data_IF_733695858056
#
_entry.id   IF_733695858056
#
_cell.length_a   1.000
_cell.length_b   1.000
_cell.length_c   1.000
_cell.angle_alpha   90.00
_cell.angle_beta   90.00
_cell.angle_gamma   90.00
#
_symmetry.space_group_name_H-M   'P 1'
#
loop_
_entity.id
_entity.type
_entity.pdbx_description
1 polymer ?
#
# COMPACT_ATOMS: atom_id res chain seq x y z
N UNK A 1 8.41 5.80 -20.31
CA UNK A 1 7.74 4.45 -20.75
C UNK A 1 6.50 4.45 -21.85
N UNK A 2 6.80 4.00 -22.51
CA UNK A 2 5.47 3.89 -23.58
C UNK A 2 4.68 2.43 -22.96
N UNK A 3 2.92 3.34 -23.13
CA UNK A 3 2.21 2.24 -22.19
C UNK A 3 1.74 0.96 -22.99
N UNK A 4 2.35 0.65 -24.53
CA UNK A 4 2.39 -0.62 -25.01
C UNK A 4 2.78 -1.49 -24.20
N UNK A 5 3.93 -1.52 -23.43
CA UNK A 5 5.09 -2.47 -22.76
C UNK A 5 4.69 -2.82 -21.27
N UNK A 6 3.79 -2.01 -20.71
CA UNK A 6 2.99 -2.64 -19.57
C UNK A 6 2.28 -3.56 -19.72
N UNK A 7 1.16 -3.77 -21.24
CA UNK A 7 0.45 -4.67 -21.53
C UNK A 7 1.29 -6.15 -21.87
N UNK A 8 2.25 -6.33 -22.56
CA UNK A 8 3.05 -7.25 -22.51
C UNK A 8 4.08 -7.27 -21.34
N UNK A 9 4.21 -5.99 -20.11
CA UNK A 9 5.24 -6.54 -19.20
C UNK A 9 4.23 -6.86 -17.69
N UNK A 10 3.58 -7.79 -17.82
CA UNK A 10 2.29 -8.40 -16.79
C UNK A 10 2.68 -8.58 -15.59
N UNK A 11 4.46 -8.81 -15.34
CA UNK A 11 5.07 -8.66 -14.13
C UNK A 11 5.41 -7.57 -13.52
N UNK A 12 5.50 -6.06 -14.34
CA UNK A 12 5.48 -5.02 -13.77
C UNK A 12 4.42 -4.38 -12.63
N UNK A 13 2.95 -5.03 -13.06
CA UNK A 13 1.90 -4.56 -12.51
C UNK A 13 1.86 -4.95 -11.26
N UNK A 14 1.86 -4.38 -9.75
CA UNK A 14 2.19 -5.04 -8.88
C UNK A 14 0.61 -5.42 -8.39
N UNK A 15 0.44 -6.43 -7.49
CA UNK A 15 -0.92 -7.41 -7.16
C UNK A 15 -1.49 -5.93 -6.22
N UNK A 16 -2.84 -5.76 -6.50
CA UNK A 16 -3.17 -4.98 -5.23
C UNK A 16 -4.07 -5.80 -4.20
N UNK A 17 -4.48 -4.76 -3.07
CA UNK A 17 -5.06 -5.86 -2.33
C UNK A 17 -6.17 -4.69 -1.74
N UNK A 18 -7.68 -5.15 -2.68
CA UNK A 18 -8.32 -4.57 -2.50
C UNK A 18 -9.37 -5.09 -1.01
N UNK A 19 -10.52 -4.22 -0.56
CA UNK A 19 -11.23 -4.86 0.25
C UNK A 19 -12.49 -5.37 -0.05
N UNK A 20 -12.79 -6.78 0.28
CA UNK A 20 -13.99 -7.52 -0.04
C UNK A 20 -15.17 -7.22 -0.19
N UNK A 21 -15.25 -6.11 0.52
CA UNK A 21 -16.82 -5.48 0.83
C UNK A 21 -17.02 -4.43 -0.19
N UNK A 22 -15.89 -3.61 -0.85
CA UNK A 22 -16.18 -2.47 -1.54
C UNK A 22 -16.37 -2.91 -2.99
N UNK A 23 -15.66 -4.52 -3.41
CA UNK A 23 -15.62 -5.05 -4.67
C UNK A 23 -16.35 -6.23 -5.10
N UNK A 24 -16.98 -6.96 -4.13
CA UNK A 24 -17.53 -8.57 -4.55
C UNK A 24 -19.31 -8.38 -5.10
N UNK A 25 -20.08 -6.90 -5.46
CA UNK A 25 -21.03 -6.48 -5.26
C UNK A 25 -21.32 -7.09 -6.86
N UNK A 26 -20.50 -6.79 -7.92
CA UNK A 26 -21.10 -7.11 -9.49
C UNK A 26 -20.06 -8.11 -9.76
N UNK A 27 -20.73 -8.89 -10.75
CA UNK A 27 -19.41 -9.61 -11.93
C UNK A 27 -18.79 -9.23 -12.44
N UNK A 28 -18.71 -8.34 -13.43
CA UNK A 28 -17.63 -7.13 -13.81
C UNK A 28 -16.69 -6.84 -12.40
N UNK A 29 -16.56 -5.97 -11.78
CA UNK A 29 -15.89 -6.21 -10.57
C UNK A 29 -14.68 -7.62 -9.82
N UNK A 30 -15.29 -8.44 -9.82
CA UNK A 30 -15.01 -9.17 -10.08
C UNK A 30 -14.18 -10.05 -10.91
N UNK A 31 -14.40 -9.76 -12.34
CA UNK A 31 -13.50 -10.06 -13.50
C UNK A 31 -12.33 -9.02 -13.40
N UNK A 32 -12.73 -7.59 -12.86
CA UNK A 32 -11.79 -6.91 -13.49
C UNK A 32 -10.73 -6.78 -12.27
N UNK A 33 -11.27 -7.27 -10.63
CA UNK A 33 -10.37 -7.87 -9.87
C UNK A 33 -9.67 -8.57 -9.93
N UNK A 34 -9.65 -9.77 -10.53
CA UNK A 34 -8.68 -10.75 -11.10
C UNK A 34 -7.84 -10.51 -12.42
N UNK A 35 -8.25 -10.25 -13.16
CA UNK A 35 -7.86 -9.16 -14.24
C UNK A 35 -6.74 -7.52 -13.87
N UNK A 36 -6.84 -7.45 -12.96
CA UNK A 36 -6.11 -6.35 -12.45
C UNK A 36 -5.26 -6.46 -11.12
N UNK A 37 -5.37 -8.28 -11.07
CA UNK A 37 -3.94 -8.91 -9.63
C UNK A 37 -4.80 -8.65 -8.79
N UNK A 38 -5.99 -8.54 -8.17
CA UNK A 38 -6.27 -8.05 -6.78
C UNK A 38 -6.21 -9.28 -6.23
N UNK A 39 -5.92 -9.40 -4.96
CA UNK A 39 -6.17 -10.42 -3.57
C UNK A 39 -7.01 -9.47 -2.78
N UNK A 40 -8.22 -10.13 -2.83
CA UNK A 40 -9.12 -9.43 -1.71
C UNK A 40 -9.19 -9.93 -0.65
N UNK A 41 -8.91 -8.82 0.52
CA UNK A 41 -8.71 -8.85 1.86
C UNK A 41 -9.73 -8.55 2.52
N UNK A 42 -10.58 -9.06 3.62
CA UNK A 42 -11.28 -8.72 4.59
C UNK A 42 -10.94 -8.28 5.63
N UNK A 43 -11.19 -7.07 5.66
CA UNK A 43 -10.81 -6.72 6.92
C UNK A 43 -10.78 -7.11 8.01
N UNK A 44 -12.30 -7.35 8.48
CA UNK A 44 -13.44 -7.65 9.59
C UNK A 44 -13.56 -9.27 9.25
N UNK A 45 -12.39 -10.13 8.90
CA UNK A 45 -12.44 -11.30 8.72
C UNK A 45 -12.18 -12.42 10.09
N UNK A 46 -12.21 -13.45 10.07
CA UNK A 46 -11.87 -15.09 11.06
C UNK A 46 -10.21 -14.76 11.26
N UNK A 47 -9.89 -15.01 11.98
CA UNK A 47 -8.55 -15.30 12.09
C UNK A 47 -7.58 -15.96 10.91
N UNK A 48 -8.82 -17.07 10.45
CA UNK A 48 -7.96 -18.02 9.58
C UNK A 48 -8.31 -17.27 7.85
N UNK A 49 -9.47 -16.42 7.79
CA UNK A 49 -9.40 -15.73 6.45
C UNK A 49 -7.73 -14.54 6.18
N UNK A 50 -7.21 -13.72 7.16
CA UNK A 50 -6.30 -12.90 6.84
C UNK A 50 -5.19 -13.97 7.10
N UNK A 51 -5.46 -15.11 7.79
CA UNK A 51 -3.96 -15.76 7.62
C UNK A 51 -3.72 -15.93 6.62
N UNK A 52 -5.04 -17.07 5.35
CA UNK A 52 -4.79 -17.46 3.87
C UNK A 52 -4.71 -16.17 2.98
N UNK A 53 -4.76 -15.19 2.95
CA UNK A 53 -4.76 -13.85 2.67
C UNK A 53 -3.24 -13.41 2.41
N UNK A 54 -2.55 -13.76 4.03
CA UNK A 54 -0.97 -13.74 3.93
C UNK A 54 -0.14 -14.59 3.29
N UNK A 55 -1.02 -15.80 3.29
CA UNK A 55 -0.29 -17.10 3.06
C UNK A 55 -0.40 -16.96 1.34
N UNK A 56 -1.19 -16.02 0.48
CA UNK A 56 -1.13 -15.39 -0.61
C UNK A 56 -0.08 -14.72 -1.05
N UNK A 57 -0.31 -13.51 -0.51
CA UNK A 57 0.52 -12.91 -0.15
C UNK A 57 2.26 -12.96 -0.22
N UNK A 58 2.61 -13.76 0.25
CA UNK A 58 3.67 -14.78 0.86
C UNK A 58 4.04 -15.39 -0.54
N UNK A 59 3.11 -16.42 -0.96
CA UNK A 59 3.44 -17.35 -1.97
C UNK A 59 4.26 -15.89 -3.78
N UNK A 60 3.44 -14.80 -3.89
CA UNK A 60 3.58 -13.93 -5.01
C UNK A 60 4.98 -13.39 -4.34
N UNK A 61 4.99 -12.70 -3.28
CA UNK A 61 6.49 -12.26 -3.09
C UNK A 61 7.36 -13.22 -3.28
N UNK A 62 7.69 -14.52 -2.80
CA UNK A 62 8.38 -15.74 -3.25
C UNK A 62 8.36 -15.76 -5.02
N UNK A 63 7.67 -15.88 -5.56
CA UNK A 63 7.58 -16.26 -6.77
C UNK A 63 7.92 -14.22 -7.61
N UNK A 64 9.01 -13.71 -6.99
CA UNK A 64 9.42 -12.26 -7.89
C UNK A 64 8.59 -11.26 -7.92
N UNK A 65 7.52 -11.18 -7.56
CA UNK A 65 6.58 -10.38 -7.63
C UNK A 65 5.90 -9.07 -6.59
N UNK A 66 5.51 -8.02 -7.48
CA UNK A 66 5.56 -6.77 -6.56
C UNK A 66 4.24 -6.59 -6.06
N UNK A 67 3.36 -6.19 -4.72
CA UNK A 67 2.59 -6.11 -4.25
C UNK A 67 2.59 -4.59 -3.37
N UNK A 68 1.56 -4.04 -3.86
CA UNK A 68 0.87 -2.71 -3.37
C UNK A 68 -0.07 -2.84 -2.35
N UNK A 69 0.33 -1.81 -1.51
CA UNK A 69 -0.32 -2.13 -0.03
C UNK A 69 -0.36 -0.94 0.54
N UNK A 70 -1.86 -0.18 0.79
CA UNK A 70 -1.49 1.57 1.51
C UNK A 70 -1.69 0.57 3.18
N UNK A 71 -0.29 0.97 3.48
CA UNK A 71 -0.10 0.41 5.06
C UNK A 71 -1.29 1.25 6.13
N UNK A 72 -1.78 2.35 5.98
CA UNK A 72 -3.00 3.05 6.41
C UNK A 72 -4.18 2.46 6.33
N UNK A 73 -4.54 1.38 5.68
CA UNK A 73 -5.74 0.68 5.42
C UNK A 73 -6.64 1.42 4.94
N UNK A 74 -7.16 2.54 5.53
CA UNK A 74 -7.85 3.48 4.83
C UNK A 74 -7.57 4.62 4.35
N UNK A 75 -8.28 5.54 2.90
CA UNK A 75 -7.77 7.02 2.96
C UNK A 75 -8.03 8.30 4.06
N UNK A 76 -6.95 8.65 4.15
CA UNK A 76 -6.66 9.61 4.96
C UNK A 76 -8.36 10.88 4.86
N UNK A 77 -8.45 10.69 6.19
CA UNK A 77 -9.96 12.30 5.96
C UNK A 77 -9.17 13.76 6.07
N UNK A 78 -8.19 13.39 6.52
CA UNK A 78 -7.28 15.38 6.97
C UNK A 78 -6.39 15.49 5.54
N UNK A 79 -6.29 14.29 4.45
CA UNK A 79 -5.24 14.44 4.08
C UNK A 79 -3.57 14.52 4.54
N UNK A 80 -3.27 13.90 5.77
CA UNK A 80 -2.17 13.87 5.83
C UNK A 80 -2.06 12.66 6.52
N UNK A 81 -0.62 11.77 7.00
CA UNK A 81 -0.49 10.78 6.98
C UNK A 81 -0.54 10.65 8.21
N UNK A 82 -1.42 9.34 8.74
CA UNK A 82 -1.31 8.91 10.49
C UNK A 82 -0.49 8.32 10.72
N UNK A 83 0.64 8.49 11.57
CA UNK A 83 1.46 8.36 12.61
C UNK A 83 1.23 7.52 13.47
N UNK A 84 0.15 7.07 14.23
CA UNK A 84 -0.92 7.41 15.48
C UNK A 84 -1.66 6.24 15.14
N UNK A 85 -2.56 6.08 14.51
CA UNK A 85 -3.16 4.91 14.25
C UNK A 85 -3.32 4.41 12.34
N UNK A 86 -2.42 2.91 12.80
CA UNK A 86 -2.06 2.03 11.54
C UNK A 86 -2.50 0.57 11.86
N UNK A 87 -3.09 -0.36 10.62
CA UNK A 87 -3.14 -1.54 10.73
C UNK A 87 -1.77 -1.83 11.32
N UNK A 88 -1.34 -3.27 11.92
CA UNK A 88 0.02 -3.91 11.67
C UNK A 88 0.06 -5.07 10.64
N UNK A 89 -0.90 -5.21 9.38
CA UNK A 89 -0.89 -5.69 8.56
C UNK A 89 -0.11 -5.93 7.84
N UNK A 90 0.80 -5.01 7.68
CA UNK A 90 2.37 -4.81 6.49
C UNK A 90 3.36 -5.47 7.01
N UNK A 91 3.39 -5.50 8.19
CA UNK A 91 4.72 -5.98 9.39
C UNK A 91 4.43 -7.09 9.62
N UNK A 92 3.31 -7.72 9.94
CA UNK A 92 2.89 -8.88 9.47
C UNK A 92 3.93 -9.68 8.56
N UNK A 93 3.28 -9.44 7.54
CA UNK A 93 3.96 -9.68 6.02
C UNK A 93 5.09 -9.89 5.95
N UNK A 94 6.16 -8.80 6.11
CA UNK A 94 7.36 -8.69 6.56
C UNK A 94 8.19 -9.42 6.97
N UNK A 95 7.68 -9.22 8.55
CA UNK A 95 8.33 -10.64 9.58
C UNK A 95 8.00 -12.29 8.53
N UNK A 96 7.26 -12.10 7.58
CA UNK A 96 7.44 -13.61 7.38
C UNK A 96 8.00 -13.60 5.41
N UNK A 97 8.92 -12.79 5.22
CA UNK A 97 9.39 -12.31 4.01
C UNK A 97 11.08 -11.51 4.43
N UNK A 98 11.45 -11.33 5.28
CA UNK A 98 12.53 -10.46 5.40
C UNK A 98 13.35 -10.03 4.77
N UNK A 99 13.31 -11.05 3.41
CA UNK A 99 14.61 -10.26 2.06
C UNK A 99 13.64 -9.58 1.41
N UNK A 100 12.11 -8.82 1.62
CA UNK A 100 11.45 -8.15 1.14
C UNK A 100 11.95 -6.57 1.27
N UNK A 101 12.08 -6.16 0.45
CA UNK A 101 12.50 -4.47 -0.04
C UNK A 101 11.00 -3.90 -0.18
N UNK A 102 11.15 -2.74 0.57
CA UNK A 102 9.65 -2.02 0.38
C UNK A 102 9.64 -0.43 -0.29
N UNK A 103 8.88 -0.77 -1.33
CA UNK A 103 9.08 0.73 -1.98
C UNK A 103 8.40 1.67 -1.71
N UNK A 104 8.68 2.96 -0.96
CA UNK A 104 8.03 3.82 0.12
C UNK A 104 7.29 4.60 -1.36
N UNK A 105 6.30 4.70 -1.74
CA UNK A 105 5.54 5.40 -2.39
C UNK A 105 4.65 7.22 -2.31
N UNK A 106 5.00 8.31 -2.02
CA UNK A 106 4.18 9.26 -1.35
C UNK A 106 3.94 10.11 -2.77
N UNK A 107 2.12 9.86 -2.61
CA UNK A 107 1.54 11.18 -3.69
C UNK A 107 0.96 11.62 -3.52
N UNK A 108 0.64 12.82 -4.13
CA UNK A 108 0.01 13.93 -3.00
C UNK A 108 -0.68 15.10 -4.77
N UNK A 109 -1.82 15.32 -4.57
CA UNK A 109 -2.06 16.61 -5.33
C UNK A 109 -1.77 17.65 -4.98
N UNK A 110 -0.60 18.86 -5.92
CA UNK A 110 -0.45 20.27 -5.52
C UNK A 110 -1.10 20.70 -4.84
N UNK A 111 -2.19 20.89 -4.90
CA UNK A 111 -3.49 22.27 -4.51
C UNK A 111 -4.52 21.40 -3.56
N UNK A 112 -4.16 20.30 -3.19
CA UNK A 112 -5.50 19.28 -2.11
C UNK A 112 -4.98 19.40 -0.47
N UNK A 113 -6.02 20.67 -0.29
CA UNK A 113 -6.10 21.30 1.23
C UNK A 113 -6.79 20.02 1.87
N UNK A 114 -7.70 19.00 1.65
CA UNK A 114 -8.96 18.03 2.01
C UNK A 114 -8.93 16.89 1.61
N UNK A 115 -9.65 15.97 1.98
CA UNK A 115 -10.06 14.83 1.29
C UNK A 115 -10.97 15.48 0.23
N UNK A 116 -10.44 14.51 -0.94
CA UNK A 116 -11.75 15.17 -2.07
C UNK A 116 -11.77 13.25 -2.88
N UNK A 117 -13.51 13.37 -3.41
CA UNK A 117 -13.37 12.42 -4.43
C UNK A 117 -12.34 12.72 -5.59
N UNK A 118 -12.67 13.14 -6.13
CA UNK A 118 -12.28 13.68 -7.64
C UNK A 118 -10.94 14.52 -7.28
N UNK A 119 -10.26 14.36 -8.05
CA UNK A 119 -9.31 15.45 -8.38
C UNK A 119 -9.44 17.12 -8.77
N UNK A 120 -9.00 17.87 -8.64
CA UNK A 120 -9.28 19.25 -9.26
C UNK A 120 -8.87 19.37 -11.11
N UNK A 121 -9.95 20.42 -11.74
CA UNK A 121 -9.52 20.43 -12.80
C UNK A 121 -8.13 20.57 -13.18
N UNK A 122 -6.89 19.93 -13.93
CA UNK A 122 -5.52 20.45 -14.16
C UNK A 122 -4.75 20.27 -12.84
N UNK A 123 -5.39 19.33 -11.75
CA UNK A 123 -4.48 18.93 -10.41
C UNK A 123 -3.31 18.19 -11.03
N UNK A 124 -2.17 18.96 -10.20
CA UNK A 124 -0.78 18.42 -10.91
C UNK A 124 -0.55 17.20 -9.75
N UNK A 125 0.23 16.43 -9.64
CA UNK A 125 0.74 15.36 -8.67
C UNK A 125 2.22 15.28 -8.52
N UNK A 126 2.39 15.69 -7.61
CA UNK A 126 3.58 15.08 -6.91
C UNK A 126 3.88 13.91 -6.51
N UNK A 127 4.93 13.13 -6.63
CA UNK A 127 5.54 12.01 -6.41
C UNK A 127 6.53 11.78 -6.23
N UNK A 128 7.07 10.80 -5.07
CA UNK A 128 7.89 10.60 -4.38
C UNK A 128 8.18 8.99 -4.36
N UNK A 129 9.65 8.42 -4.27
CA UNK A 129 9.71 7.25 -4.58
C UNK A 129 11.08 6.78 -3.71
N UNK A 130 10.93 6.19 -2.54
CA UNK A 130 12.22 5.81 -1.88
C UNK A 130 12.46 4.06 -1.55
N UNK A 131 12.94 3.26 -1.18
CA UNK A 131 13.30 2.28 -1.31
C UNK A 131 13.76 1.98 0.60
N UNK A 132 13.19 0.66 1.33
CA UNK A 132 13.79 1.42 2.68
C UNK A 132 13.81 -0.47 2.91
N UNK A 133 14.29 -1.31 3.63
CA UNK A 133 14.66 -2.36 3.76
C UNK A 133 14.74 -2.14 5.36
N UNK A 134 12.78 -2.71 5.98
CA UNK A 134 12.80 -2.23 7.53
C UNK A 134 13.43 -3.83 8.23
N UNK A 135 13.96 -3.52 9.55
CA UNK A 135 14.68 -4.41 10.21
C UNK A 135 13.79 -4.53 11.85
N UNK A 136 13.85 -5.46 12.42
CA UNK A 136 13.75 -5.05 14.18
C UNK A 136 14.12 -6.44 14.71
N UNK A 137 14.68 -6.16 15.70
CA UNK A 137 14.85 -7.54 16.44
C UNK A 137 13.95 -8.28 17.41
N UNK A 138 12.56 -7.45 17.29
CA UNK A 138 12.17 -7.72 18.31
C UNK A 138 11.03 -8.90 17.88
N UNK A 139 10.34 -9.81 18.76
CA UNK A 139 9.64 -11.05 17.89
C UNK A 139 7.62 -10.71 18.04
N UNK A 140 7.06 -11.30 17.70
CA UNK A 140 5.45 -11.21 18.00
C UNK A 140 4.61 -10.15 17.19
N UNK A 141 4.04 -9.53 17.86
CA UNK A 141 3.25 -8.82 18.15
C UNK A 141 3.82 -7.37 17.89
N UNK A 142 5.06 -7.17 18.61
CA UNK A 142 5.93 -5.99 18.47
C UNK A 142 7.02 -5.89 17.47
N UNK A 143 7.29 -6.72 16.63
CA UNK A 143 7.93 -7.06 15.80
C UNK A 143 7.00 -6.53 14.51
N UNK A 144 5.81 -6.87 14.91
CA UNK A 144 4.59 -6.31 13.08
C UNK A 144 4.51 -5.04 13.27
N UNK A 145 4.57 -4.59 14.89
CA UNK A 145 4.15 -2.91 15.06
C UNK A 145 5.11 -2.33 14.46
N UNK A 146 6.53 -2.45 15.28
CA UNK A 146 7.50 -1.78 14.61
C UNK A 146 8.02 -1.67 13.30
N UNK A 147 7.77 -2.44 12.62
CA UNK A 147 7.92 -2.42 10.74
C UNK A 147 7.11 -2.13 9.84
N UNK A 148 5.75 -1.99 10.73
CA UNK A 148 4.79 -1.25 10.02
C UNK A 148 5.40 0.36 10.47
N UNK A 149 5.76 0.57 11.76
CA UNK A 149 5.56 1.79 12.41
C UNK A 149 6.62 2.78 11.39
N UNK A 150 7.85 2.10 10.98
CA UNK A 150 9.03 2.25 10.55
C UNK A 150 8.74 2.91 8.78
N UNK A 151 7.73 2.11 8.43
CA UNK A 151 6.87 2.78 7.08
C UNK A 151 6.06 4.05 6.88
N UNK A 152 5.47 3.85 8.21
CA UNK A 152 5.46 5.03 8.36
C UNK A 152 5.45 6.62 8.61
N UNK A 153 6.34 5.80 9.30
CA UNK A 153 7.29 7.33 9.78
C UNK A 153 7.95 7.37 8.44
N UNK A 154 8.65 6.70 7.61
CA UNK A 154 8.71 6.59 6.31
C UNK A 154 8.39 7.83 5.50
N UNK A 155 7.24 7.04 5.38
CA UNK A 155 6.16 7.54 4.51
C UNK A 155 6.01 9.51 4.98
N UNK A 156 5.40 9.07 6.47
CA UNK A 156 5.33 10.84 7.12
C UNK A 156 6.60 11.81 6.89
N UNK A 157 7.99 11.31 7.09
CA UNK A 157 8.84 12.06 6.49
C UNK A 157 9.03 12.44 5.29
N UNK A 158 8.48 11.36 3.72
CA UNK A 158 8.77 12.02 2.57
C UNK A 158 7.57 13.30 2.37
N UNK A 159 6.21 13.29 3.29
CA UNK A 159 5.30 14.11 3.20
C UNK A 159 5.92 15.19 4.10
N UNK A 160 6.78 15.21 4.87
CA UNK A 160 7.03 16.69 5.45
C UNK A 160 8.51 17.16 4.51
N UNK A 161 9.13 16.61 3.64
CA UNK A 161 10.16 17.19 2.46
C UNK A 161 9.11 17.84 1.95
N UNK A 162 7.68 17.24 0.83
CA UNK A 162 7.19 17.66 0.08
C UNK A 162 6.85 18.99 0.79
N UNK A 163 6.19 19.00 2.09
CA UNK A 163 5.91 20.66 2.70
C UNK A 163 7.00 21.28 2.81
N UNK A 164 7.69 21.23 3.00
CA UNK A 164 9.22 21.49 3.39
C UNK A 164 9.48 22.38 1.48
N UNK A 165 9.63 21.68 1.09
CA UNK A 165 9.65 22.21 -0.89
C UNK A 165 8.66 22.74 -1.44
N UNK A 166 7.22 22.43 -1.16
CA UNK A 166 6.01 23.42 -1.87
C UNK A 166 5.87 24.58 -0.28
N UNK A 167 6.31 24.69 0.46
CA UNK A 167 6.34 25.97 1.31
C UNK A 167 7.16 27.24 0.42
N UNK A 168 6.79 27.74 -0.57
CA UNK A 168 6.72 29.08 -1.12
C UNK A 168 5.38 29.79 -1.59
#
# INVERSE_FOLDING_TARGET
MPLYQYVFRFDLMPWNVPEKKNFQRNFFSRVICYALKCIPVSRRGHRDSVNETLSRCKAILKQNQNLMIFPEGTRSRTGLISTRDFPYGVGRLLCCVPECRVLCIYARGDHQKRYSLIPRYKEMFSVKMEMIKPITDANGLKAHREISAQIIQHLSTMENHYFAEHRK
#
